data_IF_711646143693
#
_entry.id   IF_711646143693
#
_cell.length_a   1.000
_cell.length_b   1.000
_cell.length_c   1.000
_cell.angle_alpha   90.00
_cell.angle_beta   90.00
_cell.angle_gamma   90.00
#
_symmetry.space_group_name_H-M   'P 1'
#
loop_
_entity.id
_entity.type
_entity.pdbx_description
1 polymer ?
#
# COMPACT_ATOMS: atom_id res chain seq x y z
N UNK A 1 -4.86 46.83 -8.50
CA UNK A 1 -5.25 45.62 -8.18
C UNK A 1 -4.85 45.01 -6.80
N UNK A 2 -5.51 44.67 -5.82
CA UNK A 2 -5.73 44.66 -4.92
C UNK A 2 -5.69 42.94 -4.39
N UNK A 3 -4.67 42.53 -4.02
CA UNK A 3 -5.05 40.92 -3.73
C UNK A 3 -5.90 40.56 -2.56
N UNK A 4 -6.86 40.12 -3.14
CA UNK A 4 -7.63 39.46 -2.31
C UNK A 4 -7.05 38.08 -1.27
N UNK A 5 -6.00 38.57 -0.24
CA UNK A 5 -6.37 37.72 0.66
C UNK A 5 -7.56 36.79 0.46
N UNK A 6 -7.53 35.66 0.35
CA UNK A 6 -8.70 35.11 0.77
C UNK A 6 -8.26 34.45 2.51
N UNK A 7 -8.94 34.70 3.28
CA UNK A 7 -9.08 34.74 4.64
C UNK A 7 -9.70 33.68 4.77
N UNK A 8 -9.54 32.52 3.99
CA UNK A 8 -10.00 31.23 4.30
C UNK A 8 -9.25 30.33 5.69
N UNK A 9 -9.69 30.63 7.25
CA UNK A 9 -9.06 29.60 8.14
C UNK A 9 -8.86 28.12 7.24
N UNK A 10 -7.42 28.12 7.40
CA UNK A 10 -6.86 27.03 6.92
C UNK A 10 -6.74 25.92 7.51
N UNK A 11 -8.14 24.96 7.52
CA UNK A 11 -8.33 23.33 7.85
C UNK A 11 -7.70 22.33 7.71
N UNK A 12 -7.66 21.65 8.89
CA UNK A 12 -6.77 20.17 8.51
C UNK A 12 -6.42 19.78 7.30
N UNK A 13 -7.66 19.42 6.67
CA UNK A 13 -7.29 18.35 5.08
C UNK A 13 -6.33 19.45 4.06
N UNK A 14 -6.55 20.99 4.58
CA UNK A 14 -5.98 22.06 3.15
C UNK A 14 -4.24 21.81 4.11
N UNK A 15 -3.79 21.25 4.80
CA UNK A 15 -2.46 21.08 5.58
C UNK A 15 -1.97 19.55 5.13
N UNK A 16 -3.35 18.73 5.03
CA UNK A 16 -2.61 17.29 4.10
C UNK A 16 -2.54 17.39 2.66
N UNK A 17 -3.88 18.28 2.01
CA UNK A 17 -3.42 18.55 0.42
C UNK A 17 -2.13 18.62 -0.53
N UNK A 18 -1.18 18.19 -0.05
CA UNK A 18 0.18 18.31 -0.95
C UNK A 18 -0.10 17.47 -1.55
N UNK A 19 0.78 17.77 -3.14
CA UNK A 19 0.50 17.10 -4.45
C UNK A 19 0.87 15.73 -3.83
N UNK A 20 0.92 14.43 -4.40
CA UNK A 20 1.15 13.12 -4.72
C UNK A 20 1.47 12.31 -2.95
N UNK A 21 1.34 13.24 -1.75
CA UNK A 21 1.61 12.77 -0.65
C UNK A 21 0.17 12.31 0.16
N UNK A 22 -0.68 12.94 -0.33
CA UNK A 22 -2.00 12.54 -0.02
C UNK A 22 -2.66 11.55 -0.39
N UNK A 23 -3.21 10.87 0.01
CA UNK A 23 -4.32 9.80 -0.99
C UNK A 23 -5.89 10.73 -0.95
N UNK A 24 -5.87 11.62 -2.64
CA UNK A 24 -7.02 11.97 -2.44
C UNK A 24 -8.47 11.21 -2.65
N UNK A 25 -9.59 11.27 -1.25
CA UNK A 25 -11.08 10.36 -1.87
C UNK A 25 -11.25 9.85 -2.87
N UNK A 26 -11.31 11.12 -3.41
CA UNK A 26 -12.17 9.91 -4.79
C UNK A 26 -10.75 9.14 -5.33
N UNK A 27 -9.70 8.86 -5.43
CA UNK A 27 -8.71 8.08 -5.40
C UNK A 27 -9.05 6.89 -4.93
N UNK A 28 -9.42 7.11 -3.72
CA UNK A 28 -9.83 5.76 -2.80
C UNK A 28 -10.70 5.32 -3.18
N UNK A 29 -11.70 5.95 -3.80
CA UNK A 29 -13.10 5.58 -4.09
C UNK A 29 -12.86 4.82 -5.05
N UNK A 30 -12.51 5.33 -6.52
CA UNK A 30 -12.08 4.48 -7.53
C UNK A 30 -11.46 3.03 -7.69
N UNK A 31 -10.13 3.04 -6.79
CA UNK A 31 -9.65 1.94 -6.72
C UNK A 31 -10.66 1.11 -5.91
N UNK A 32 -11.53 1.18 -4.90
CA UNK A 32 -12.63 0.56 -4.21
C UNK A 32 -13.72 -0.16 -5.16
N UNK A 33 -13.93 0.77 -5.86
CA UNK A 33 -15.44 0.71 -7.26
C UNK A 33 -14.76 -0.32 -8.21
N UNK A 34 -13.36 -0.11 -8.14
CA UNK A 34 -12.81 -0.61 -9.25
C UNK A 34 -12.68 -2.33 -9.00
N UNK A 35 -11.93 -2.42 -7.36
CA UNK A 35 -12.08 -4.17 -6.66
C UNK A 35 -13.21 -4.12 -7.26
N UNK A 36 -14.63 -4.17 -6.22
CA UNK A 36 -15.73 -4.73 -6.99
C UNK A 36 -16.07 -5.12 -8.03
N UNK A 37 -15.56 -4.12 -9.39
CA UNK A 37 -16.20 -4.04 -10.98
C UNK A 37 -15.13 -5.36 -11.29
N UNK A 38 -14.33 -5.46 -11.19
CA UNK A 38 -13.30 -6.24 -11.44
C UNK A 38 -13.33 -7.81 -10.99
N UNK A 39 -13.87 -7.96 -9.66
CA UNK A 39 -13.85 -9.35 -9.26
C UNK A 39 -15.25 -9.94 -9.84
N UNK A 40 -16.33 -8.92 -10.01
CA UNK A 40 -17.39 -9.35 -10.77
C UNK A 40 -17.23 -9.84 -12.03
N UNK A 41 -16.53 -9.09 -12.21
CA UNK A 41 -15.85 -9.75 -13.90
C UNK A 41 -15.24 -10.56 -14.02
N UNK A 42 -14.34 -11.27 -13.22
CA UNK A 42 -13.79 -12.18 -13.10
C UNK A 42 -14.94 -13.45 -12.97
N UNK A 43 -15.68 -13.30 -12.20
CA UNK A 43 -17.07 -13.90 -11.75
C UNK A 43 -17.66 -13.86 -13.28
N UNK A 44 -18.37 -13.36 -13.39
CA UNK A 44 -18.94 -13.35 -15.12
C UNK A 44 -18.53 -14.10 -15.70
N UNK A 45 -17.00 -13.77 -16.02
CA UNK A 45 -16.20 -14.83 -17.55
C UNK A 45 -16.17 -16.15 -17.08
N UNK A 46 -15.90 -16.42 -15.96
CA UNK A 46 -15.64 -17.45 -15.31
C UNK A 46 -16.89 -18.81 -15.10
N UNK A 47 -18.25 -17.81 -14.78
CA UNK A 47 -19.71 -18.51 -15.49
C UNK A 47 -19.62 -18.33 -16.70
N UNK A 48 -19.25 -18.03 -17.45
CA UNK A 48 -19.27 -18.00 -18.78
C UNK A 48 -18.41 -19.53 -19.50
N UNK A 49 -17.31 -19.48 -19.03
CA UNK A 49 -16.15 -20.38 -19.39
C UNK A 49 -14.79 -20.44 -18.12
N UNK A 50 -15.32 -22.04 -17.52
CA UNK A 50 -14.16 -21.59 -16.45
C UNK A 50 -12.87 -21.91 -16.76
N UNK A 51 -12.30 -22.07 -18.38
CA UNK A 51 -10.82 -22.14 -18.45
C UNK A 51 -10.19 -21.12 -18.36
N UNK A 52 -11.06 -19.68 -18.14
CA UNK A 52 -10.05 -18.91 -17.52
C UNK A 52 -9.29 -18.93 -15.88
N UNK A 53 -9.90 -19.39 -15.36
CA UNK A 53 -9.44 -19.88 -14.02
C UNK A 53 -7.98 -19.97 -13.68
N UNK A 54 -7.13 -20.72 -15.02
CA UNK A 54 -5.70 -20.25 -14.97
C UNK A 54 -5.32 -18.66 -15.01
N UNK A 55 -5.75 -18.61 -16.25
CA UNK A 55 -5.42 -17.12 -16.37
C UNK A 55 -5.81 -16.13 -14.95
N UNK A 56 -7.21 -15.73 -14.70
CA UNK A 56 -7.17 -15.23 -13.47
C UNK A 56 -6.67 -15.85 -11.75
N UNK A 57 -6.38 -16.77 -11.87
CA UNK A 57 -5.58 -17.08 -11.00
C UNK A 57 -6.60 -17.69 -9.81
N UNK A 58 -7.79 -17.94 -9.97
CA UNK A 58 -9.12 -18.11 -9.04
C UNK A 58 -9.87 -18.81 -9.55
N UNK A 59 -10.65 -20.10 -9.07
CA UNK A 59 -11.76 -21.00 -9.41
C UNK A 59 -13.09 -20.34 -9.25
N UNK A 60 -14.02 -21.15 -9.95
CA UNK A 60 -15.88 -20.39 -9.92
C UNK A 60 -15.88 -20.37 -8.23
N UNK A 61 -15.70 -21.91 -7.91
CA UNK A 61 -16.07 -22.25 -6.47
C UNK A 61 -15.37 -21.19 -5.54
N UNK A 62 -14.30 -20.87 -5.70
CA UNK A 62 -13.62 -19.49 -4.82
C UNK A 62 -14.54 -18.44 -4.84
N UNK A 63 -14.62 -18.07 -5.85
CA UNK A 63 -14.78 -16.44 -6.38
C UNK A 63 -16.31 -16.69 -5.94
N UNK A 64 -17.36 -17.80 -5.71
CA UNK A 64 -18.70 -17.67 -5.47
C UNK A 64 -18.61 -17.81 -4.00
N UNK A 65 -17.91 -18.03 -3.56
CA UNK A 65 -17.52 -18.12 -1.78
C UNK A 65 -17.22 -17.03 -1.13
N UNK A 66 -16.79 -15.99 -1.95
CA UNK A 66 -15.92 -14.44 -1.55
C UNK A 66 -17.93 -13.91 -1.54
N UNK A 67 -18.86 -14.04 -2.27
CA UNK A 67 -20.02 -13.69 -1.87
C UNK A 67 -20.56 -13.87 -1.05
N UNK A 68 -20.89 -15.67 0.20
CA UNK A 68 -20.98 -15.40 1.04
C UNK A 68 -20.66 -15.41 2.09
N UNK A 69 -19.72 -14.53 2.26
CA UNK A 69 -19.09 -13.61 3.15
C UNK A 69 -18.80 -12.47 2.94
N UNK A 70 -20.32 -11.76 3.57
CA UNK A 70 -20.21 -10.09 2.65
C UNK A 70 -19.32 -9.12 3.45
N UNK A 71 -19.49 -9.94 5.39
CA UNK A 71 -18.40 -8.83 5.87
C UNK A 71 -16.87 -8.71 5.21
N UNK A 72 -16.34 -10.21 5.55
CA UNK A 72 -14.66 -10.28 4.79
C UNK A 72 -14.86 -9.74 3.83
N UNK A 73 -15.51 -10.15 2.65
CA UNK A 73 -15.81 -9.04 1.34
C UNK A 73 -15.62 -8.09 1.19
N UNK A 74 -16.27 -6.83 2.24
CA UNK A 74 -16.21 -5.54 2.26
C UNK A 74 -15.22 -5.09 3.28
N UNK A 75 -14.48 -6.03 3.86
CA UNK A 75 -13.12 -5.70 4.58
C UNK A 75 -12.49 -5.85 3.38
N UNK A 76 -12.27 -6.58 2.61
CA UNK A 76 -11.00 -6.69 1.86
C UNK A 76 -11.37 -5.73 0.77
N UNK A 77 -12.13 -5.97 -0.19
CA UNK A 77 -12.71 -4.90 -1.59
C UNK A 77 -12.63 -3.39 -0.78
N UNK A 78 -13.00 -3.25 0.28
CA UNK A 78 -13.40 -1.50 0.47
C UNK A 78 -11.96 -1.10 1.41
N UNK A 79 -10.65 -1.91 1.32
CA UNK A 79 -9.53 -1.18 1.04
C UNK A 79 -9.76 -0.27 0.11
N UNK A 80 -8.26 1.15 -0.14
CA UNK A 80 -7.93 1.42 -1.18
C UNK A 80 -6.90 0.82 -1.81
N UNK A 81 -6.77 -0.18 -1.34
CA UNK A 81 -5.49 -1.08 -2.44
C UNK A 81 -6.12 -1.99 -3.36
N UNK A 82 -5.44 -2.45 -4.54
CA UNK A 82 -6.18 -3.05 -5.65
C UNK A 82 -5.70 -4.32 -5.02
N UNK A 83 -7.12 -5.05 -5.56
CA UNK A 83 -7.01 -6.97 -5.03
C UNK A 83 -6.35 -7.71 -6.15
N UNK A 84 -5.82 -6.87 -7.15
CA UNK A 84 -5.41 -7.69 -8.24
C UNK A 84 -4.00 -7.50 -8.63
N UNK A 85 -3.76 -8.28 -9.09
CA UNK A 85 -2.26 -8.35 -9.60
C UNK A 85 -1.90 -8.15 -11.15
N UNK A 86 -1.27 -7.77 -11.82
CA UNK A 86 -0.69 -7.52 -13.13
C UNK A 86 -0.97 -8.95 -13.79
N UNK A 87 -1.20 -9.09 -14.95
CA UNK A 87 -0.70 -10.73 -15.58
C UNK A 87 1.03 -10.33 -16.21
N UNK A 88 1.03 -8.90 -16.75
CA UNK A 88 1.80 -8.72 -17.20
C UNK A 88 3.01 -7.95 -15.94
N UNK A 89 3.73 -8.67 -15.45
CA UNK A 89 4.23 -7.86 -13.63
C UNK A 89 6.05 -7.13 -14.42
N UNK A 90 6.18 -7.12 -15.32
CA UNK A 90 7.69 -6.81 -15.62
C UNK A 90 7.12 -5.85 -17.11
N UNK A 91 8.27 -4.33 -16.98
CA UNK A 91 8.37 -3.46 -18.18
C UNK A 91 8.24 -4.17 -19.73
N UNK A 92 8.72 -4.94 -19.57
CA UNK A 92 9.65 -5.95 -20.77
C UNK A 92 8.23 -6.53 -21.30
N UNK A 93 7.30 -6.91 -20.60
CA UNK A 93 6.55 -7.37 -21.05
C UNK A 93 5.10 -6.56 -21.52
N UNK A 94 5.22 -5.45 -21.49
CA UNK A 94 4.52 -4.10 -22.24
C UNK A 94 5.19 -3.44 -22.77
N UNK A 95 6.60 -3.60 -23.33
CA UNK A 95 7.18 -3.00 -23.80
C UNK A 95 7.03 -3.80 -25.27
N UNK A 96 6.82 -4.95 -25.45
CA UNK A 96 6.10 -5.71 -26.83
C UNK A 96 4.75 -5.06 -27.41
N UNK A 97 3.71 -4.88 -26.59
CA UNK A 97 2.46 -3.96 -27.22
C UNK A 97 3.01 -2.71 -27.63
N UNK A 98 4.31 -1.95 -26.48
CA UNK A 98 4.13 -0.20 -26.74
C UNK A 98 5.12 0.39 -28.07
N UNK A 99 6.16 -0.54 -27.75
CA UNK A 99 7.29 -0.65 -28.65
C UNK A 99 7.46 -1.28 -29.95
N UNK A 100 6.92 -2.54 -29.64
CA UNK A 100 7.29 -3.18 -30.42
C UNK A 100 8.20 -4.30 -30.77
N UNK A 101 8.63 -4.58 -28.85
CA UNK A 101 9.84 -5.60 -29.26
C UNK A 101 9.46 -6.78 -28.71
N UNK A 102 10.06 -7.55 -29.03
CA UNK A 102 10.11 -9.24 -29.19
C UNK A 102 8.97 -9.68 -27.77
N UNK A 103 8.35 -10.66 -28.03
CA UNK A 103 7.18 -11.25 -26.68
C UNK A 103 8.04 -11.83 -25.59
N UNK A 104 7.75 -11.59 -24.58
CA UNK A 104 8.08 -12.56 -23.37
C UNK A 104 7.73 -14.00 -23.09
N UNK A 105 8.41 -14.55 -22.32
CA UNK A 105 8.02 -15.85 -22.00
C UNK A 105 6.26 -15.54 -21.43
N UNK A 106 6.78 -14.71 -20.08
CA UNK A 106 4.78 -14.45 -19.63
C UNK A 106 3.90 -13.92 -20.12
N UNK A 107 3.94 -13.10 -21.47
CA UNK A 107 3.05 -12.81 -22.84
C UNK A 107 2.74 -14.41 -23.46
N UNK A 108 3.81 -15.17 -23.82
CA UNK A 108 3.66 -16.06 -24.61
C UNK A 108 2.61 -17.73 -24.10
N UNK A 109 3.30 -17.45 -22.44
CA UNK A 109 2.22 -18.30 -21.73
C UNK A 109 0.94 -17.71 -21.27
N UNK A 110 0.66 -16.29 -21.23
CA UNK A 110 -0.42 -16.28 -21.26
C UNK A 110 -1.32 -16.49 -22.90
N UNK A 111 -0.38 -16.28 -23.29
CA UNK A 111 -2.18 -16.32 -24.77
C UNK A 111 -1.80 -17.84 -24.79
N UNK A 112 -0.82 -18.45 -24.67
CA UNK A 112 -1.24 -19.96 -24.66
C UNK A 112 -2.47 -20.97 -23.56
N UNK A 113 -2.42 -19.75 -22.65
CA UNK A 113 -3.51 -20.01 -22.12
C UNK A 113 -4.92 -19.77 -22.03
N UNK A 114 -4.83 -18.96 -23.24
CA UNK A 114 -6.21 -18.46 -23.84
C UNK A 114 -7.00 -19.71 -24.38
N UNK A 115 -8.60 -20.05 -24.36
CA UNK A 115 -9.10 -20.56 -25.12
C UNK A 115 -9.09 -20.65 -26.46
N UNK A 116 -8.96 -21.49 -27.01
CA UNK A 116 -9.43 -21.70 -28.63
C UNK A 116 -10.52 -21.30 -29.25
N UNK A 117 -11.70 -21.62 -28.28
CA UNK A 117 -12.81 -20.55 -28.90
C UNK A 117 -13.18 -19.17 -27.63
N UNK A 118 -13.00 -17.78 -28.66
CA UNK A 118 -13.59 -17.01 -28.44
C UNK A 118 -15.00 -16.47 -28.51
N UNK A 119 -15.60 -15.72 -27.53
CA UNK A 119 -17.12 -15.56 -27.77
C UNK A 119 -16.42 -13.63 -27.73
N UNK A 120 -17.31 -13.53 -28.98
CA UNK A 120 -16.81 -11.99 -28.84
C UNK A 120 -17.26 -10.89 -27.54
N UNK A 121 -18.43 -11.06 -27.14
CA UNK A 121 -19.06 -10.54 -25.46
C UNK A 121 -17.60 -10.93 -24.71
N UNK A 122 -17.33 -12.20 -24.53
CA UNK A 122 -16.30 -12.17 -23.19
C UNK A 122 -15.13 -11.35 -23.70
N UNK A 123 -14.80 -10.99 -25.17
CA UNK A 123 -13.53 -10.57 -25.63
C UNK A 123 -13.69 -9.16 -25.53
N UNK A 124 -15.15 -8.66 -25.58
CA UNK A 124 -15.51 -7.23 -25.42
C UNK A 124 -15.83 -6.83 -23.66
N UNK A 125 -15.92 -7.85 -23.63
CA UNK A 125 -15.72 -7.15 -21.83
C UNK A 125 -14.58 -7.11 -21.13
N UNK A 126 -13.51 -8.35 -21.29
CA UNK A 126 -12.22 -8.33 -21.29
C UNK A 126 -11.68 -7.28 -21.69
N UNK A 127 -11.85 -6.53 -23.20
CA UNK A 127 -10.90 -5.21 -23.46
C UNK A 127 -11.48 -3.79 -22.76
N UNK A 128 -12.76 -3.95 -22.24
CA UNK A 128 -13.42 -2.96 -21.33
C UNK A 128 -12.51 -2.56 -20.37
N UNK A 129 -12.54 -3.86 -19.29
CA UNK A 129 -11.55 -4.18 -18.17
C UNK A 129 -10.36 -3.70 -17.94
N UNK A 130 -10.13 -4.17 -19.22
CA UNK A 130 -8.77 -3.56 -19.12
C UNK A 130 -8.27 -2.42 -19.59
N UNK A 131 -8.99 -2.01 -20.28
CA UNK A 131 -8.80 -0.32 -19.88
C UNK A 131 -9.68 0.47 -18.70
N UNK A 132 -9.66 -0.02 -18.43
CA UNK A 132 -10.55 0.52 -16.90
C UNK A 132 -9.90 0.26 -15.40
N UNK A 133 -9.01 -0.52 -15.69
CA UNK A 133 -7.51 -1.35 -14.97
C UNK A 133 -6.48 -0.77 -15.28
N UNK A 134 -6.23 -0.34 -16.60
CA UNK A 134 -5.28 0.69 -17.26
C UNK A 134 -5.75 2.48 -16.73
N UNK A 135 -6.70 2.66 -16.90
CA UNK A 135 -6.88 3.92 -16.42
C UNK A 135 -7.25 4.10 -14.90
N UNK A 136 -6.96 3.19 -14.27
CA UNK A 136 -6.59 3.53 -12.83
C UNK A 136 -5.41 3.49 -12.20
N UNK A 137 -4.59 2.77 -13.05
CA UNK A 137 -3.33 2.42 -12.71
C UNK A 137 -2.88 3.67 -13.10
N UNK A 138 -3.07 4.39 -14.39
CA UNK A 138 -2.24 6.09 -14.43
C UNK A 138 -2.83 6.71 -13.89
N UNK A 139 -4.27 7.17 -13.29
CA UNK A 139 -4.51 7.63 -12.37
C UNK A 139 -3.29 7.95 -11.34
N UNK A 140 -3.22 6.56 -10.22
CA UNK A 140 -2.85 6.58 -9.14
C UNK A 140 -1.38 6.90 -9.53
N UNK A 141 -0.60 6.19 -10.21
CA UNK A 141 1.11 6.71 -10.62
C UNK A 141 1.32 7.68 -10.69
N UNK A 142 0.09 8.56 -10.97
CA UNK A 142 0.46 10.23 -11.66
C UNK A 142 0.13 11.05 -10.16
N UNK A 143 -0.62 10.52 -8.80
CA UNK A 143 -1.53 11.20 -7.95
C UNK A 143 -1.04 10.85 -6.89
N UNK A 144 -0.15 9.42 -7.13
CA UNK A 144 0.62 8.88 -5.36
C UNK A 144 2.05 8.40 -5.40
N UNK A 145 2.72 9.21 -4.90
CA UNK A 145 3.94 8.22 -4.36
C UNK A 145 4.25 7.12 -3.99
N UNK A 146 3.03 6.81 -3.52
CA UNK A 146 2.34 5.33 -3.28
C UNK A 146 2.10 4.53 -4.16
N UNK A 147 2.12 5.02 -5.33
CA UNK A 147 1.27 3.92 -6.14
C UNK A 147 1.57 2.66 -6.44
N UNK A 148 2.91 2.21 -6.37
CA UNK A 148 3.51 1.15 -6.35
C UNK A 148 2.57 0.06 -5.08
N UNK A 149 2.72 0.91 -3.64
CA UNK A 149 1.79 -0.88 -2.49
C UNK A 149 0.21 -0.74 -3.22
N UNK A 150 -0.07 0.85 -3.56
CA UNK A 150 -1.66 0.84 -3.91
C UNK A 150 -2.16 -0.07 -4.93
N UNK A 151 -1.54 -0.05 -5.96
CA UNK A 151 -1.56 -1.37 -7.59
C UNK A 151 -1.11 -2.37 -7.28
N UNK A 152 -0.72 -3.24 -6.40
CA UNK A 152 0.37 -4.07 -5.82
C UNK A 152 1.45 -4.58 -7.04
N UNK A 153 1.84 -3.67 -7.44
CA UNK A 153 2.88 -3.67 -8.81
C UNK A 153 4.25 -3.31 -8.32
N UNK A 154 5.67 -3.69 -8.85
CA UNK A 154 6.92 -3.01 -8.64
C UNK A 154 6.99 -1.42 -8.89
N UNK A 155 7.71 -1.04 -8.37
CA UNK A 155 7.91 0.68 -8.59
C UNK A 155 8.43 1.05 -10.02
N UNK A 156 9.38 -0.09 -10.42
CA UNK A 156 9.68 0.18 -11.80
C UNK A 156 8.28 0.29 -13.06
N UNK A 157 7.53 -0.94 -12.73
CA UNK A 157 6.30 -0.73 -13.60
C UNK A 157 5.43 0.35 -13.37
N UNK A 158 5.29 0.54 -12.15
CA UNK A 158 4.20 1.89 -12.19
C UNK A 158 4.78 2.87 -13.10
N UNK A 159 6.33 3.22 -12.49
CA UNK A 159 6.84 4.61 -13.18
C UNK A 159 6.73 4.03 -14.53
N UNK A 160 6.66 2.90 -15.13
CA UNK A 160 6.84 2.81 -16.98
C UNK A 160 5.34 3.14 -17.19
N UNK A 161 5.16 2.68 -16.66
CA UNK A 161 2.97 3.00 -16.96
C UNK A 161 2.41 4.07 -16.82
N UNK A 162 2.74 5.15 -15.84
CA UNK A 162 2.16 6.11 -15.19
C UNK A 162 3.24 7.26 -16.07
N UNK A 163 4.49 6.89 -16.97
CA UNK A 163 5.34 7.47 -17.93
C UNK A 163 4.77 7.93 -19.12
N UNK A 164 3.38 6.69 -19.70
CA UNK A 164 3.46 6.92 -21.04
C UNK A 164 2.11 7.28 -21.21
N UNK A 165 2.27 8.28 -22.41
CA UNK A 165 1.25 8.95 -22.83
C UNK A 165 -0.02 8.27 -23.46
N UNK A 166 -1.23 8.51 -22.72
CA UNK A 166 -2.72 7.72 -22.89
C UNK A 166 -2.99 7.12 -24.31
N UNK A 167 -2.23 8.38 -25.34
CA UNK A 167 -2.50 7.42 -27.00
C UNK A 167 -1.46 6.31 -27.19
N UNK A 168 -0.26 5.90 -26.27
CA UNK A 168 0.23 4.88 -26.26
C UNK A 168 -0.49 3.20 -25.61
N UNK A 169 -0.58 3.62 -24.64
CA UNK A 169 -1.36 2.36 -24.17
C UNK A 169 -2.80 2.53 -24.83
N UNK A 170 -3.61 3.18 -25.14
CA UNK A 170 -4.28 2.76 -25.86
C UNK A 170 -4.19 2.33 -27.41
N UNK A 171 -2.86 2.54 -27.71
CA UNK A 171 -2.35 2.07 -29.09
C UNK A 171 -2.19 0.39 -28.55
N UNK A 172 -1.07 0.02 -27.13
CA UNK A 172 -1.28 -1.27 -27.11
C UNK A 172 -2.16 -1.53 -26.42
N UNK A 173 -3.45 -1.27 -26.13
CA UNK A 173 -4.35 -2.03 -25.72
C UNK A 173 -5.32 -2.77 -27.34
N UNK A 174 -4.88 -1.97 -28.04
CA UNK A 174 -5.75 -2.73 -29.70
C UNK A 174 -4.59 -3.92 -30.01
N UNK A 175 -3.56 -3.70 -29.43
CA UNK A 175 -2.45 -4.99 -29.62
C UNK A 175 -2.63 -5.61 -29.00
N UNK A 176 -2.82 -5.93 -27.59
CA UNK A 176 -3.16 -6.95 -26.42
C UNK A 176 -4.20 -7.21 -26.93
N UNK A 177 -5.36 -6.94 -27.50
CA UNK A 177 -6.67 -7.46 -27.73
C UNK A 177 -7.82 -8.13 -26.49
N UNK A 178 -7.64 -9.35 -26.43
CA UNK A 178 -8.43 -10.10 -25.51
C UNK A 178 -7.24 -10.76 -24.27
N UNK A 179 -6.17 -10.16 -24.69
CA UNK A 179 -5.69 -10.73 -23.27
C UNK A 179 -6.17 -10.05 -22.03
N UNK A 180 -6.58 -10.59 -20.82
CA UNK A 180 -6.47 -10.26 -19.35
C UNK A 180 -5.37 -9.75 -18.93
N UNK A 181 -5.17 -8.77 -18.46
CA UNK A 181 -4.35 -7.55 -17.86
C UNK A 181 -4.26 -7.73 -16.40
N UNK A 182 -5.23 -8.28 -15.94
CA UNK A 182 -5.28 -8.59 -14.41
C UNK A 182 -5.46 -9.64 -13.39
N UNK A 183 -5.28 -10.47 -12.77
CA UNK A 183 -5.36 -11.80 -12.26
C UNK A 183 -5.72 -11.36 -10.68
N UNK A 184 -6.17 -12.37 -10.02
CA UNK A 184 -6.48 -12.55 -8.37
C UNK A 184 -5.19 -12.41 -7.66
N UNK A 185 -5.45 -11.62 -6.85
CA UNK A 185 -3.86 -11.41 -6.06
C UNK A 185 -3.40 -12.39 -5.00
N UNK A 186 -4.73 -12.93 -4.40
CA UNK A 186 -4.35 -14.25 -2.86
C UNK A 186 -4.52 -15.47 -3.86
N UNK A 187 -3.57 -16.42 -4.29
CA UNK A 187 -3.50 -17.64 -4.49
C UNK A 187 -3.00 -18.38 -4.07
N UNK A 188 -2.61 -18.02 -2.81
CA UNK A 188 -2.27 -19.04 -1.20
C UNK A 188 -3.53 -19.66 -0.85
N UNK A 189 -3.48 -20.72 -0.62
CA UNK A 189 -4.94 -21.60 0.00
C UNK A 189 -5.23 -21.23 1.52
N UNK A 190 -3.97 -20.89 2.09
CA UNK A 190 -4.23 -19.80 3.50
C UNK A 190 -4.84 -19.21 3.27
N UNK A 191 -5.11 -18.43 2.59
CA UNK A 191 -5.65 -16.74 2.15
C UNK A 191 -7.47 -17.45 2.41
N UNK A 192 -8.14 -18.28 1.35
CA UNK A 192 -9.30 -19.05 1.73
C UNK A 192 -9.78 -19.37 2.83
N UNK A 193 -8.71 -20.22 3.76
CA UNK A 193 -9.45 -20.63 5.30
C UNK A 193 -9.41 -19.64 6.14
N UNK A 194 -8.49 -18.20 5.62
CA UNK A 194 -8.44 -17.09 6.58
C UNK A 194 -10.29 -16.39 6.67
N UNK A 195 -10.27 -16.04 5.18
CA UNK A 195 -11.40 -15.70 4.63
C UNK A 195 -12.50 -16.00 5.19
N UNK A 196 -12.52 -17.49 4.95
CA UNK A 196 -14.03 -18.48 5.47
C UNK A 196 -14.27 -18.19 7.09
N UNK A 197 -13.37 -18.94 7.36
CA UNK A 197 -13.40 -19.19 8.91
C UNK A 197 -13.67 -17.89 9.77
N UNK A 198 -12.82 -16.70 9.40
CA UNK A 198 -13.11 -15.51 9.94
C UNK A 198 -13.75 -14.04 9.34
N UNK A 199 -13.90 -13.30 10.02
CA UNK A 199 -13.98 -11.62 10.20
C UNK A 199 -12.43 -11.16 9.67
N UNK A 200 -12.34 -11.36 8.54
CA UNK A 200 -10.99 -10.75 7.71
C UNK A 200 -10.53 -9.25 8.90
N UNK A 201 -9.93 -9.11 10.14
CA UNK A 201 -9.58 -7.83 10.16
C UNK A 201 -8.66 -7.11 9.43
N UNK A 202 -8.25 -5.66 9.72
CA UNK A 202 -7.39 -4.38 8.92
C UNK A 202 -6.26 -5.68 9.10
N UNK A 203 -5.66 -6.20 10.28
CA UNK A 203 -4.16 -6.41 10.46
C UNK A 203 -4.09 -7.88 9.52
N UNK A 204 -5.29 -8.66 9.10
CA UNK A 204 -4.93 -9.83 8.25
C UNK A 204 -5.38 -9.10 6.86
N UNK A 205 -5.42 -8.39 6.15
CA UNK A 205 -6.09 -7.68 5.55
C UNK A 205 -4.37 -6.89 4.66
N UNK A 206 -3.92 -6.14 5.66
CA UNK A 206 -2.63 -5.59 5.73
C UNK A 206 -1.32 -6.64 5.22
N UNK A 207 -1.57 -7.87 5.82
CA UNK A 207 -0.50 -8.95 5.43
C UNK A 207 -1.05 -9.65 4.53
N UNK A 208 -1.95 -9.70 4.29
CA UNK A 208 -2.44 -10.20 2.49
C UNK A 208 -1.57 -9.31 1.82
N UNK A 209 -2.34 -8.27 1.76
CA UNK A 209 -1.68 -7.35 0.76
C UNK A 209 -0.23 -7.30 0.88
N UNK A 210 0.47 -6.79 2.04
CA UNK A 210 1.77 -6.92 2.12
C UNK A 210 2.62 -8.43 1.51
N UNK A 211 2.11 -9.56 1.65
CA UNK A 211 2.43 -10.65 1.53
C UNK A 211 2.76 -11.15 -0.74
N UNK A 212 1.62 -10.64 -1.03
CA UNK A 212 1.34 -10.63 -2.26
C UNK A 212 1.58 -9.16 -3.14
N UNK A 213 2.36 -8.47 -2.29
CA UNK A 213 3.20 -7.28 -3.47
C UNK A 213 4.64 -7.68 -3.61
N UNK A 214 4.72 -7.41 -5.16
CA UNK A 214 6.16 -8.07 -5.98
C UNK A 214 7.36 -7.07 -5.30
N UNK A 215 7.50 -6.26 -4.21
CA UNK A 215 8.66 -5.62 -4.10
C UNK A 215 8.37 -5.95 -2.24
N UNK A 216 9.90 -6.07 -1.74
CA UNK A 216 9.57 -6.35 -0.13
C UNK A 216 9.81 -5.12 0.81
N UNK A 217 9.86 -5.23 1.67
CA UNK A 217 10.38 -3.81 2.63
C UNK A 217 12.17 -4.00 2.86
N UNK A 218 12.97 -3.74 1.97
CA UNK A 218 13.99 -3.65 1.97
C UNK A 218 14.73 -2.93 3.44
N UNK A 219 16.24 -3.11 3.42
CA UNK A 219 16.92 -1.99 4.18
C UNK A 219 16.59 -0.92 4.33
N UNK A 220 16.37 0.01 5.08
CA UNK A 220 15.88 1.60 5.02
C UNK A 220 17.61 2.16 4.37
N UNK A 221 17.86 2.98 3.40
CA UNK A 221 19.61 3.40 3.61
C UNK A 221 19.92 4.25 4.43
N UNK A 222 21.09 3.83 4.88
CA UNK A 222 21.64 4.61 5.85
C UNK A 222 21.70 6.09 5.27
N UNK A 223 21.21 6.23 4.49
CA UNK A 223 21.74 7.75 3.85
C UNK A 223 20.22 8.00 4.11
N UNK A 224 19.54 7.86 4.27
CA UNK A 224 17.99 8.63 5.34
C UNK A 224 18.90 9.22 5.98
N UNK A 225 19.44 10.49 5.60
CA UNK A 225 19.84 11.71 6.55
C UNK A 225 18.32 12.79 7.19
N UNK A 226 18.35 12.19 7.59
CA UNK A 226 17.50 13.04 8.80
C UNK A 226 17.99 14.80 9.23
N UNK A 227 19.62 14.53 9.10
CA UNK A 227 19.79 15.77 9.57
C UNK A 227 20.33 16.79 8.50
N UNK A 228 19.91 16.25 7.15
CA UNK A 228 20.49 17.46 6.28
C UNK A 228 19.29 17.74 5.13
N UNK A 229 18.53 17.81 5.49
CA UNK A 229 16.96 18.07 4.68
C UNK A 229 17.11 19.25 3.88
N UNK A 230 17.79 18.81 2.69
CA UNK A 230 18.01 19.88 1.75
C UNK A 230 17.02 20.47 0.77
N UNK A 231 15.89 21.28 1.82
CA UNK A 231 14.87 21.44 1.44
C UNK A 231 14.23 23.13 1.57
N UNK A 232 13.81 23.84 0.88
CA UNK A 232 13.47 25.15 0.86
C UNK A 232 12.98 25.60 2.23
N UNK A 233 12.94 26.31 3.15
CA UNK A 233 12.58 27.12 4.05
C UNK A 233 10.72 26.70 3.85
N UNK A 234 9.70 27.11 2.89
CA UNK A 234 8.72 27.42 2.90
C UNK A 234 8.59 25.67 2.84
N UNK A 235 9.02 25.08 2.13
CA UNK A 235 8.98 23.77 2.10
C UNK A 235 8.90 22.68 4.20
N UNK A 236 9.82 23.30 4.26
CA UNK A 236 10.15 22.93 5.80
C UNK A 236 8.57 23.53 6.28
N UNK A 237 7.96 24.61 6.45
CA UNK A 237 6.94 24.89 7.23
C UNK A 237 5.50 24.34 6.43
N UNK A 238 5.80 23.75 4.95
CA UNK A 238 4.49 22.66 4.62
C UNK A 238 4.59 21.86 4.66
N UNK A 239 5.75 20.75 4.91
CA UNK A 239 5.65 19.42 5.37
C UNK A 239 5.51 19.08 7.17
N UNK A 240 5.91 20.25 7.49
CA UNK A 240 6.00 20.25 9.66
C UNK A 240 4.11 20.53 9.60
N UNK A 241 3.75 21.37 8.71
CA UNK A 241 2.23 21.54 8.64
C UNK A 241 1.38 20.03 8.33
N UNK A 242 1.64 19.20 7.56
CA UNK A 242 1.36 18.58 6.62
C UNK A 242 1.70 16.86 7.99
N UNK A 243 2.73 17.29 8.67
CA UNK A 243 3.07 15.58 9.62
C UNK A 243 2.24 15.80 11.01
N UNK A 244 2.37 17.43 10.95
CA UNK A 244 1.51 17.93 12.77
C UNK A 244 -0.22 17.30 11.92
N UNK A 245 -0.77 17.62 10.93
CA UNK A 245 -2.35 16.92 10.57
C UNK A 245 -2.17 15.74 10.51
N UNK A 246 -1.39 14.98 10.10
CA UNK A 246 -1.30 13.48 10.21
C UNK A 246 -1.38 13.15 11.68
N UNK A 247 -1.16 13.87 12.78
CA UNK A 247 -1.03 13.39 13.91
C UNK A 247 0.39 13.61 14.97
N UNK A 248 1.31 14.26 13.97
CA UNK A 248 2.75 14.25 14.56
C UNK A 248 2.73 15.41 15.91
N UNK A 249 3.61 15.48 16.73
CA UNK A 249 3.51 16.09 17.62
C UNK A 249 4.52 17.82 17.42
N UNK A 250 4.43 18.57 17.73
CA UNK A 250 4.58 19.91 17.43
C UNK A 250 6.81 19.86 17.71
N UNK A 251 6.67 19.18 18.87
CA UNK A 251 8.21 18.80 18.71
C UNK A 251 9.04 17.88 18.14
N UNK A 252 8.30 16.77 17.80
CA UNK A 252 8.60 15.85 16.66
C UNK A 252 9.19 16.75 15.23
N UNK A 253 8.02 17.60 14.69
CA UNK A 253 7.94 18.42 13.90
C UNK A 253 9.01 19.63 13.53
N UNK A 254 9.59 20.12 15.18
CA UNK A 254 10.19 21.25 15.00
C UNK A 254 11.99 20.82 14.68
N UNK A 255 11.92 19.71 15.61
CA UNK A 255 12.93 19.08 15.60
C UNK A 255 14.08 18.28 13.73
N UNK A 256 12.58 18.05 13.11
CA UNK A 256 12.53 17.09 12.08
C UNK A 256 12.67 18.15 11.26
N UNK A 257 12.52 19.48 11.00
CA UNK A 257 12.50 20.67 10.15
C UNK A 257 13.26 21.68 10.94
N UNK A 258 13.86 21.55 11.70
CA UNK A 258 14.79 22.49 12.71
C UNK A 258 13.83 24.00 12.79
N UNK A 259 12.41 23.73 12.89
CA UNK A 259 12.03 24.84 13.32
C UNK A 259 11.88 25.05 14.61
N UNK A 260 11.72 26.91 14.93
CA UNK A 260 11.17 27.26 16.50
C UNK A 260 10.20 26.70 17.29
N UNK A 261 10.44 26.10 18.28
CA UNK A 261 9.31 25.23 19.22
C UNK A 261 8.05 26.22 19.22
N UNK A 262 8.43 27.49 19.33
CA UNK A 262 6.99 28.41 19.82
C UNK A 262 6.35 28.24 18.27
N UNK A 263 7.01 28.63 17.23
CA UNK A 263 6.07 28.54 15.75
C UNK A 263 5.84 27.21 15.46
N UNK A 264 6.39 25.90 15.73
CA UNK A 264 5.33 24.95 15.61
C UNK A 264 4.40 23.92 16.69
N UNK A 265 4.58 25.29 17.46
CA UNK A 265 3.39 25.10 18.90
C UNK A 265 2.05 26.16 18.58
N UNK A 266 2.30 26.94 17.94
CA UNK A 266 1.17 27.94 17.36
C UNK A 266 0.59 27.09 16.17
N UNK A 267 1.40 26.87 15.25
CA UNK A 267 0.79 25.95 13.63
C UNK A 267 0.09 25.15 14.30
N UNK A 268 0.65 24.08 15.41
CA UNK A 268 -0.35 23.06 16.11
C UNK A 268 -1.66 23.17 16.31
N UNK A 269 -1.77 24.38 17.02
CA UNK A 269 -2.35 24.63 17.74
C UNK A 269 -3.84 25.56 16.65
N UNK A 270 -3.49 26.17 15.96
CA UNK A 270 -3.71 26.49 14.49
C UNK A 270 -4.48 25.38 13.39
N UNK A 271 -4.04 24.11 13.56
CA UNK A 271 -4.46 22.88 12.63
C UNK A 271 -5.33 22.51 13.76
N UNK A 272 -5.06 22.05 15.10
CA UNK A 272 -6.21 21.30 15.89
C UNK A 272 -7.05 21.81 16.95
N UNK A 273 -7.13 22.96 17.32
CA UNK A 273 -7.37 24.35 18.07
C UNK A 273 -6.97 23.35 19.95
N UNK A 274 -6.01 23.00 19.79
CA UNK A 274 -5.86 22.52 20.79
C UNK A 274 -4.30 22.39 21.07
N UNK A 275 -3.82 22.20 22.31
CA UNK A 275 -1.89 22.46 22.82
C UNK A 275 -1.20 21.09 22.11
N UNK A 276 -0.39 20.90 21.29
CA UNK A 276 0.60 19.62 21.08
C UNK A 276 0.76 18.81 22.54
N UNK A 277 0.60 17.87 22.87
CA UNK A 277 0.80 17.16 23.68
C UNK A 277 2.38 16.96 24.13
N UNK A 278 2.56 17.34 25.38
CA UNK A 278 3.96 16.74 26.47
C UNK A 278 4.22 16.31 26.76
N UNK A 279 5.74 15.95 26.81
CA UNK A 279 6.26 14.46 27.71
C UNK A 279 6.94 14.18 26.66
N UNK A 280 7.69 13.32 27.21
CA UNK A 280 8.73 12.31 26.75
C UNK A 280 8.15 11.65 24.86
N UNK A 281 9.23 11.69 24.32
CA UNK A 281 8.71 10.55 22.61
C UNK A 281 9.04 9.38 23.12
N UNK A 282 8.05 8.29 22.69
CA UNK A 282 7.85 6.81 23.05
C UNK A 282 9.64 6.24 22.06
N UNK A 283 10.26 5.80 22.95
CA UNK A 283 11.64 5.47 22.66
C UNK A 283 12.10 4.01 23.07
N UNK A 284 10.91 3.57 23.26
CA UNK A 284 11.54 1.72 23.19
C UNK A 284 11.03 0.99 22.10
N UNK A 285 12.46 0.17 21.62
CA UNK A 285 12.65 -0.85 20.61
C UNK A 285 11.59 -1.52 20.87
N UNK A 286 12.08 -2.10 21.88
CA UNK A 286 11.12 -3.21 22.17
C UNK A 286 9.70 -3.59 21.95
N UNK A 287 9.00 -2.23 21.81
CA UNK A 287 7.46 -1.89 22.01
C UNK A 287 7.13 -2.37 19.81
N UNK A 288 8.13 -1.96 19.23
CA UNK A 288 7.83 -2.82 17.84
C UNK A 288 7.68 -4.01 17.41
N UNK A 289 8.40 -5.03 18.53
CA UNK A 289 8.47 -6.21 18.26
C UNK A 289 7.84 -7.28 19.38
N UNK A 290 7.66 -6.60 20.47
CA UNK A 290 6.50 -7.75 21.21
C UNK A 290 5.61 -8.42 21.49
N UNK A 291 4.72 -7.28 20.62
CA UNK A 291 3.61 -7.63 20.32
C UNK A 291 3.40 -7.69 19.23
N UNK A 292 2.50 -9.16 18.51
CA UNK A 292 2.11 -9.33 17.14
C UNK A 292 1.65 -8.52 16.44
N UNK A 293 0.39 -7.94 16.96
CA UNK A 293 -0.27 -6.26 16.38
C UNK A 293 0.93 -5.29 16.40
N UNK A 294 1.50 -4.74 16.99
CA UNK A 294 2.70 -3.69 16.96
C UNK A 294 3.25 -4.11 16.26
N UNK A 295 3.62 -5.31 15.58
CA UNK A 295 5.04 -5.43 14.97
C UNK A 295 4.26 -5.57 13.40
N UNK A 296 3.19 -6.06 12.99
CA UNK A 296 2.31 -5.75 11.96
C UNK A 296 2.60 -4.52 11.47
N UNK A 297 2.01 -3.17 11.61
CA UNK A 297 2.10 -2.39 11.99
C UNK A 297 3.00 -1.65 11.86
N UNK A 298 4.21 -1.66 12.43
CA UNK A 298 5.39 -1.49 12.11
C UNK A 298 5.98 -2.18 10.92
N UNK A 299 5.65 -3.37 10.65
CA UNK A 299 6.60 -3.79 9.59
C UNK A 299 5.57 -2.61 8.27
N UNK A 300 4.05 -2.56 8.11
CA UNK A 300 3.61 -1.85 6.97
C UNK A 300 3.80 -0.59 7.39
N UNK A 301 4.31 0.15 8.35
CA UNK A 301 4.35 1.82 7.82
C UNK A 301 6.18 1.56 7.12
N UNK A 302 7.26 0.86 7.60
CA UNK A 302 8.14 0.78 6.84
C UNK A 302 8.03 0.69 5.50
N UNK A 303 7.48 -0.57 5.27
CA UNK A 303 7.34 -1.19 3.99
C UNK A 303 6.47 -0.05 3.19
N UNK A 304 5.96 0.81 3.28
CA UNK A 304 5.09 1.96 2.87
C UNK A 304 6.08 2.98 2.75
N UNK A 305 7.01 3.48 3.86
CA UNK A 305 8.34 4.51 3.45
C UNK A 305 9.09 3.86 2.54
N UNK A 306 9.64 2.51 3.10
CA UNK A 306 10.35 2.14 1.58
C UNK A 306 9.91 2.31 0.18
N UNK A 307 8.67 2.08 0.25
CA UNK A 307 8.01 1.91 -1.40
C UNK A 307 8.03 3.32 -1.39
N UNK A 308 8.04 4.39 -0.49
CA UNK A 308 7.78 5.76 -1.45
C UNK A 308 9.55 6.54 -1.30
N UNK A 309 9.77 6.07 -0.87
CA UNK A 309 11.82 6.27 -1.11
C UNK A 309 12.16 6.00 -2.39
N UNK A 310 11.38 4.50 -2.81
CA UNK A 310 11.60 4.07 -4.43
C UNK A 310 11.26 4.39 -5.61
N UNK A 311 10.56 5.02 -4.66
CA UNK A 311 9.49 6.23 -5.90
C UNK A 311 10.01 7.44 -6.01
N UNK A 312 11.19 7.74 -5.75
CA UNK A 312 11.76 8.85 -5.78
C UNK A 312 11.12 10.00 -4.41
N UNK A 313 10.50 9.76 -3.43
CA UNK A 313 9.90 10.79 -2.38
C UNK A 313 11.25 10.99 -1.43
N UNK A 314 11.59 12.20 -1.02
CA UNK A 314 12.77 12.38 -0.06
C UNK A 314 11.85 11.78 1.22
N UNK A 315 12.83 12.02 2.34
CA UNK A 315 12.29 11.16 3.96
C UNK A 315 10.80 11.57 4.45
N UNK A 316 11.01 13.27 4.01
CA UNK A 316 9.51 13.86 4.83
C UNK A 316 8.55 13.11 4.08
N UNK A 317 8.55 13.50 2.63
CA UNK A 317 7.31 13.00 1.89
C UNK A 317 7.36 11.83 2.42
N UNK A 318 8.15 11.07 2.38
CA UNK A 318 8.15 9.00 2.41
C UNK A 318 6.88 8.95 3.49
N UNK A 319 7.21 10.21 5.12
CA UNK A 319 6.71 9.64 6.44
C UNK A 319 5.68 10.26 6.57
N UNK A 320 4.78 11.34 5.54
CA UNK A 320 3.98 12.13 5.73
C UNK A 320 3.10 11.14 4.34
N UNK A 321 3.38 10.69 3.11
CA UNK A 321 2.46 9.66 2.82
C UNK A 321 2.12 7.87 3.48
N UNK A 322 3.28 7.69 3.99
CA UNK A 322 3.19 6.88 4.82
C UNK A 322 2.42 6.62 5.73
N UNK A 323 2.59 8.01 6.61
CA UNK A 323 1.55 8.02 7.56
C UNK A 323 -0.14 8.46 7.48
N UNK A 324 -0.31 8.94 5.76
CA UNK A 324 -1.81 8.48 5.25
C UNK A 324 -2.21 7.14 4.98
N UNK A 325 -1.58 6.69 3.86
CA UNK A 325 -1.89 5.28 3.88
C UNK A 325 -2.10 4.61 4.86
N UNK A 326 -0.91 4.72 5.54
CA UNK A 326 -0.80 3.99 7.20
C UNK A 326 -2.69 3.71 7.52
N UNK A 327 -3.14 5.52 7.57
CA UNK A 327 -4.47 5.70 8.20
C UNK A 327 -5.74 5.16 7.62
N UNK A 328 -5.42 4.79 6.10
CA UNK A 328 -6.23 4.24 5.36
C UNK A 328 -5.90 2.59 5.67
N UNK A 329 -4.69 1.93 5.43
CA UNK A 329 -4.80 0.74 5.75
C UNK A 329 -5.42 -0.14 7.22
N UNK A 330 -5.80 0.49 8.47
CA UNK A 330 -5.94 0.72 10.00
C UNK A 330 -6.98 1.71 9.87
N UNK A 331 -8.13 1.81 9.71
CA UNK A 331 -9.12 2.69 9.77
C UNK A 331 -9.75 2.30 11.22
N UNK A 332 -9.55 3.42 12.07
CA UNK A 332 -10.02 3.73 13.44
C UNK A 332 -9.38 2.66 14.42
N UNK A 333 -7.81 2.25 14.25
CA UNK A 333 -7.03 1.31 14.62
C UNK A 333 -6.09 1.16 14.34
N UNK A 334 -5.10 2.47 14.41
CA UNK A 334 -3.80 3.09 14.23
C UNK A 334 -2.87 2.97 15.24
N UNK A 335 -2.48 1.81 15.62
CA UNK A 335 -1.47 1.84 16.98
C UNK A 335 -0.54 2.22 17.21
N UNK A 336 0.56 2.51 15.66
CA UNK A 336 1.35 3.52 15.68
C UNK A 336 1.38 4.82 15.47
N UNK A 337 1.69 5.30 16.50
CA UNK A 337 1.51 7.37 15.92
C UNK A 337 2.74 7.49 15.47
N UNK A 338 2.74 8.69 14.50
CA UNK A 338 3.58 9.44 13.71
C UNK A 338 4.70 9.81 14.62
N UNK A 339 4.44 10.02 15.51
CA UNK A 339 5.96 9.93 16.40
C UNK A 339 6.92 9.03 16.46
N UNK A 340 5.91 7.52 16.92
CA UNK A 340 6.50 6.84 17.23
C UNK A 340 7.19 6.49 15.70
N UNK A 341 6.49 6.40 14.60
CA UNK A 341 7.00 5.81 13.06
C UNK A 341 7.80 6.82 12.71
N UNK A 342 8.28 8.12 12.97
CA UNK A 342 9.14 8.36 13.27
C UNK A 342 10.18 8.47 13.69
N UNK A 343 10.43 8.21 14.92
CA UNK A 343 11.16 7.05 15.60
C UNK A 343 11.76 5.67 15.08
N UNK A 344 10.72 5.03 14.61
CA UNK A 344 11.11 3.97 13.86
C UNK A 344 12.09 3.66 12.26
N UNK A 345 12.07 5.19 11.82
CA UNK A 345 12.39 5.03 10.41
C UNK A 345 13.83 5.73 11.12
N UNK A 346 14.26 6.40 12.03
CA UNK A 346 15.40 7.07 12.23
C UNK A 346 16.36 5.52 13.00
N UNK A 347 15.43 4.43 13.79
CA UNK A 347 16.12 3.50 13.96
C UNK A 347 16.58 2.41 13.30
N UNK A 348 15.61 2.45 12.50
CA UNK A 348 16.27 1.38 11.12
C UNK A 348 16.99 1.93 10.28
N UNK A 349 17.10 3.28 10.04
CA UNK A 349 18.39 3.88 9.10
C UNK A 349 19.74 3.76 9.81
N UNK A 350 19.88 4.48 11.05
CA UNK A 350 20.76 4.39 11.70
C UNK A 350 21.04 3.03 12.49
N UNK A 351 20.63 2.04 12.76
CA UNK A 351 20.93 0.81 14.30
C UNK A 351 21.20 -0.42 13.25
N UNK A 352 21.57 -1.09 13.81
CA UNK A 352 21.52 -2.77 13.68
C UNK A 352 20.69 -3.70 14.48
N UNK A 353 19.65 -2.85 15.50
CA UNK A 353 19.43 -3.38 16.63
C UNK A 353 17.55 -3.67 16.07
N UNK A 354 17.57 -3.01 15.20
CA UNK A 354 16.33 -3.75 14.14
C UNK A 354 16.97 -3.87 13.04
N UNK A 355 16.21 -5.08 12.17
CA UNK A 355 16.51 -5.20 10.94
C UNK A 355 15.06 -6.13 10.81
N UNK A 356 15.06 -5.85 9.13
CA UNK A 356 14.23 -6.72 8.22
C UNK A 356 14.58 -8.04 7.47
N UNK A 357 13.44 -8.94 7.89
CA UNK A 357 14.17 -10.46 7.27
C UNK A 357 12.45 -11.32 6.90
N UNK A 358 12.67 -12.35 6.11
CA UNK A 358 11.61 -12.49 5.46
C UNK A 358 10.93 -13.71 6.52
N UNK A 359 9.75 -13.62 6.52
CA UNK A 359 8.63 -15.15 7.32
C UNK A 359 9.67 -16.44 6.95
N UNK A 360 9.99 -17.38 7.11
CA UNK A 360 10.01 -18.64 6.97
C UNK A 360 9.28 -19.47 6.14
N UNK A 361 7.77 -19.32 5.98
CA UNK A 361 6.77 -19.80 5.63
C UNK A 361 5.84 -18.62 4.39
N UNK A 362 5.89 -17.81 4.77
CA UNK A 362 5.02 -17.25 3.53
C UNK A 362 5.74 -15.69 2.85
N UNK A 363 7.34 -15.65 3.43
CA UNK A 363 8.20 -14.96 2.73
C UNK A 363 8.18 -13.44 3.23
N UNK A 364 6.85 -13.33 3.73
CA UNK A 364 6.65 -11.74 4.22
C UNK A 364 7.69 -11.21 4.99
N UNK A 365 8.05 -10.18 4.57
CA UNK A 365 9.34 -9.64 5.41
C UNK A 365 8.38 -8.65 6.47
N UNK A 366 9.38 -9.02 7.52
CA UNK A 366 8.70 -8.51 9.00
C UNK A 366 9.93 -7.52 9.47
N UNK A 367 9.82 -6.61 10.64
CA UNK A 367 10.74 -5.89 11.31
C UNK A 367 10.82 -7.48 12.58
N UNK A 368 12.26 -7.67 12.61
CA UNK A 368 12.88 -8.35 13.62
C UNK A 368 13.49 -7.70 14.41
N UNK A 369 13.76 -8.31 15.86
CA UNK A 369 15.18 -7.65 16.77
C UNK A 369 15.93 -8.40 16.04
N UNK A 370 17.27 -7.56 16.43
CA UNK A 370 18.08 -7.52 16.81
C UNK A 370 19.42 -6.85 17.68
N UNK A 371 18.98 -6.57 19.13
CA UNK A 371 18.84 -6.47 20.25
C UNK A 371 19.60 -6.69 20.94
N UNK A 372 20.16 -6.64 22.04
CA UNK A 372 21.27 -7.09 22.84
C UNK A 372 20.41 -8.54 24.14
N UNK A 373 18.94 -7.91 23.91
CA UNK A 373 17.76 -8.70 24.79
C UNK A 373 17.43 -9.95 24.28
N UNK A 374 17.11 -9.99 22.51
CA UNK A 374 16.51 -10.79 22.11
C UNK A 374 17.06 -10.53 20.36
N UNK A 375 17.89 -11.46 20.07
CA UNK A 375 18.02 -11.74 18.89
C UNK A 375 17.16 -12.61 17.96
N UNK A 376 16.91 -12.64 17.06
CA UNK A 376 15.61 -13.31 16.27
C UNK A 376 16.19 -13.87 15.00
N UNK A 377 16.73 -14.87 14.72
CA UNK A 377 17.35 -15.60 13.41
C UNK A 377 16.78 -15.27 12.24
N UNK A 378 17.65 -14.42 11.36
CA UNK A 378 16.43 -14.31 9.92
C UNK A 378 16.39 -15.45 8.99
N UNK A 379 17.02 -16.85 9.44
CA UNK A 379 16.21 -18.20 9.03
C UNK A 379 15.24 -18.96 9.77
N UNK A 380 14.85 -18.32 10.37
CA UNK A 380 13.97 -19.30 11.63
C UNK A 380 12.94 -18.22 11.77
N UNK A 381 12.91 -17.47 11.66
CA UNK A 381 11.80 -15.99 11.93
C UNK A 381 10.37 -16.91 11.28
N UNK A 382 9.26 -16.81 11.96
CA UNK A 382 7.95 -16.88 11.39
C UNK A 382 7.05 -15.60 11.64
N UNK A 383 6.03 -15.31 10.90
CA UNK A 383 5.69 -14.26 11.19
C UNK A 383 4.38 -14.37 12.06
N UNK A 384 3.59 -12.88 12.43
CA UNK A 384 2.56 -13.06 13.20
C UNK A 384 1.56 -14.30 12.15
N UNK A 385 1.36 -13.77 11.36
CA UNK A 385 0.02 -14.08 10.75
C UNK A 385 0.43 -15.83 10.43
N UNK A 386 1.34 -16.09 9.95
CA UNK A 386 1.92 -17.56 10.02
C UNK A 386 1.78 -18.42 11.31
N UNK A 387 1.96 -17.53 12.66
CA UNK A 387 1.61 -17.83 13.62
C UNK A 387 0.23 -18.10 14.15
N UNK A 388 -0.75 -17.61 13.44
CA UNK A 388 -1.81 -17.35 13.88
C UNK A 388 -2.37 -16.27 15.10
N UNK A 389 -1.05 -15.31 15.23
CA UNK A 389 -0.91 -14.53 16.18
C UNK A 389 -1.94 -13.06 16.36
N UNK A 390 -2.40 -13.00 14.85
CA UNK A 390 -3.32 -11.82 14.45
C UNK A 390 -4.50 -11.71 14.30
N UNK A 391 -5.00 -13.06 14.93
CA UNK A 391 -6.37 -13.25 15.24
C UNK A 391 -7.08 -12.21 15.96
N UNK A 392 -7.97 -12.28 16.38
CA UNK A 392 -8.74 -11.34 17.50
C UNK A 392 -8.66 -12.61 18.60
N UNK A 393 -8.34 -12.41 19.92
CA UNK A 393 -8.59 -13.25 20.79
C UNK A 393 -9.66 -13.27 20.66
N UNK A 394 -9.90 -14.86 20.93
CA UNK A 394 -11.43 -14.86 20.64
C UNK A 394 -11.74 -14.75 22.69
N UNK A 395 -12.92 -13.90 22.57
CA UNK A 395 -13.39 -13.19 23.36
C UNK A 395 -14.16 -14.60 24.12
N UNK A 396 -13.74 -14.05 25.55
CA UNK A 396 -13.74 -15.04 26.60
C UNK A 396 -15.57 -14.82 27.17
N UNK A 397 -16.42 -15.64 25.81
CA UNK A 397 -17.76 -16.36 25.87
C UNK A 397 -17.61 -17.75 26.48
N UNK A 398 -17.09 -17.95 27.65
CA UNK A 398 -17.45 -19.40 27.95
C UNK A 398 -16.53 -19.48 29.25
N UNK A 399 -17.20 -18.34 30.18
CA UNK A 399 -17.04 -18.77 32.05
C UNK A 399 -18.44 -17.75 32.45
N UNK A 400 -19.50 -18.66 32.72
CA UNK A 400 -20.72 -18.44 33.31
C UNK A 400 -20.72 -20.01 33.81
#
# INVERSE_FOLDING_TARGET
MTKAEDNHAKTVDDYKALDRLHLAPWVAERIRGANYDHVEHIRHVLVSNPAFSTIYGVDLESIEHLHLNDASLRSLLGTPFLMLSPSLPSVEDWRCFVDDTPTTVAVDTLRQSMPTERNALTTQAIQSHNRHFLDIVQAVANTSVLSAPLLGMTPELVRYLGGLPAWKLRTALERIRDLPLFQWRFRNSAFWYEFAAHNLNAEQVAHQIMATTPFRAGDLPHSATWTDLRLGRESHETYAGALMAHGGRASTAATLFRLPQSKTRQMYFTIHGKRSPCGNLPNSLQWFVEKPQHRLHSTAFIWLFSAALEMNANTPQALIAASDLYAHLFPGNTLLSVDRACGLTRWMGAGTRLSIAPCRECQTHYIVSNNESKIEMHHSFVCPACTGSLLPRAGNRGRK
#
